data_IF_727222134728
#
_entry.id   IF_727222134728
#
_cell.length_a   1.000
_cell.length_b   1.000
_cell.length_c   1.000
_cell.angle_alpha   90.00
_cell.angle_beta   90.00
_cell.angle_gamma   90.00
#
_symmetry.space_group_name_H-M   'P 1'
#
loop_
_entity.id
_entity.type
_entity.pdbx_description
1 polymer ?
#
# COMPACT_ATOMS: atom_id res chain seq x y z
N UNK A 1 -76.00 38.28 -82.16
CA UNK A 1 -74.49 39.01 -82.78
C UNK A 1 -73.87 38.80 -81.07
N UNK A 2 -72.78 38.10 -81.30
CA UNK A 2 -71.43 37.90 -79.92
C UNK A 2 -71.66 38.88 -78.94
N UNK A 3 -71.33 38.50 -77.84
CA UNK A 3 -70.77 36.77 -77.34
C UNK A 3 -70.48 36.49 -75.45
N UNK A 4 -69.89 35.58 -75.50
CA UNK A 4 -68.92 34.79 -74.37
C UNK A 4 -68.56 35.59 -72.93
N UNK A 5 -68.96 35.05 -72.07
CA UNK A 5 -68.45 33.73 -71.55
C UNK A 5 -68.17 33.99 -69.96
N UNK A 6 -68.42 32.66 -69.56
CA UNK A 6 -67.43 32.56 -68.04
C UNK A 6 -67.39 33.65 -66.65
N UNK A 7 -67.42 32.97 -65.51
CA UNK A 7 -67.36 31.70 -65.10
C UNK A 7 -68.09 31.33 -63.64
N UNK A 8 -68.42 30.13 -63.39
CA UNK A 8 -69.22 29.33 -62.65
C UNK A 8 -67.86 29.37 -61.34
N UNK A 9 -68.70 29.32 -60.49
CA UNK A 9 -68.46 28.27 -59.07
C UNK A 9 -69.93 28.63 -58.07
N UNK A 10 -70.21 27.39 -57.41
CA UNK A 10 -71.20 27.99 -56.27
C UNK A 10 -70.65 27.00 -55.30
N UNK A 11 -71.49 27.36 -54.20
CA UNK A 11 -71.47 26.93 -52.93
C UNK A 11 -72.59 27.34 -51.91
N UNK A 12 -74.01 26.77 -51.33
CA UNK A 12 -73.95 24.93 -50.65
C UNK A 12 -74.77 25.45 -49.72
N UNK A 13 -76.26 24.86 -49.55
CA UNK A 13 -77.42 24.81 -48.54
C UNK A 13 -76.67 25.05 -47.14
N UNK A 14 -77.81 25.34 -46.23
CA UNK A 14 -79.02 24.68 -45.19
C UNK A 14 -78.53 25.40 -44.05
N UNK A 15 -79.46 25.31 -43.00
CA UNK A 15 -80.15 25.69 -41.94
C UNK A 15 -79.47 25.54 -40.83
N UNK A 16 -79.37 26.14 -39.66
CA UNK A 16 -78.95 25.97 -38.28
C UNK A 16 -79.79 27.17 -36.90
N UNK A 17 -80.39 26.32 -36.05
CA UNK A 17 -80.80 26.60 -35.09
C UNK A 17 -79.58 26.78 -34.12
N UNK A 18 -80.27 28.00 -33.70
CA UNK A 18 -79.02 28.17 -32.18
C UNK A 18 -79.62 27.52 -30.35
N UNK A 19 -79.24 26.64 -30.52
CA UNK A 19 -79.58 25.54 -29.14
C UNK A 19 -78.97 26.29 -27.77
N UNK A 20 -79.47 26.45 -26.64
CA UNK A 20 -79.04 26.77 -25.29
C UNK A 20 -77.77 26.18 -25.09
N UNK A 21 -76.46 26.41 -24.87
CA UNK A 21 -75.90 25.88 -23.58
C UNK A 21 -75.85 25.70 -22.56
N UNK A 22 -76.83 25.24 -21.60
CA UNK A 22 -76.61 24.95 -20.41
C UNK A 22 -74.99 24.14 -19.80
N UNK A 23 -74.48 25.02 -19.00
CA UNK A 23 -73.43 24.57 -18.18
C UNK A 23 -73.95 23.42 -17.60
N UNK A 24 -73.82 22.00 -17.85
CA UNK A 24 -73.69 21.38 -16.51
C UNK A 24 -72.49 20.98 -16.00
N UNK A 25 -72.80 21.59 -14.76
CA UNK A 25 -72.07 21.03 -13.30
C UNK A 25 -72.23 19.84 -13.03
N UNK A 26 -71.50 19.01 -13.33
CA UNK A 26 -71.76 17.44 -13.10
C UNK A 26 -72.00 17.45 -11.26
N UNK A 27 -72.85 16.80 -10.90
CA UNK A 27 -72.97 16.66 -9.43
C UNK A 27 -71.14 15.97 -8.84
N UNK A 28 -71.56 16.35 -7.59
CA UNK A 28 -69.84 15.60 -6.88
C UNK A 28 -70.33 14.55 -5.77
N UNK A 29 -70.58 13.28 -6.61
CA UNK A 29 -70.74 12.29 -6.11
C UNK A 29 -70.60 12.36 -4.75
N UNK A 30 -71.82 12.29 -3.91
CA UNK A 30 -71.69 12.09 -2.16
C UNK A 30 -71.70 10.59 -2.01
N UNK A 31 -70.00 10.53 -1.20
CA UNK A 31 -69.70 9.31 -0.55
C UNK A 31 -70.67 9.09 0.72
N UNK A 32 -70.61 7.42 0.66
CA UNK A 32 -71.70 6.97 1.66
C UNK A 32 -70.90 7.66 2.93
N UNK A 33 -71.91 7.58 4.10
CA UNK A 33 -71.24 7.84 5.31
C UNK A 33 -70.50 6.84 6.12
N UNK A 34 -69.10 6.43 6.31
CA UNK A 34 -68.63 6.54 7.03
C UNK A 34 -69.17 5.38 8.28
N UNK A 35 -69.26 4.18 8.76
CA UNK A 35 -69.71 4.19 9.53
C UNK A 35 -69.01 3.46 11.03
N UNK A 36 -67.70 3.52 10.53
CA UNK A 36 -66.46 2.46 10.86
C UNK A 36 -65.50 3.43 11.05
N UNK A 37 -64.94 3.64 12.22
CA UNK A 37 -63.09 4.17 12.21
C UNK A 37 -62.60 3.35 11.04
N UNK A 38 -61.14 3.81 10.33
CA UNK A 38 -60.43 3.36 9.43
C UNK A 38 -59.81 2.05 10.08
N UNK A 39 -59.77 1.07 9.50
CA UNK A 39 -58.90 -0.43 9.56
C UNK A 39 -58.18 -0.72 8.55
N UNK A 40 -56.85 -0.90 8.98
CA UNK A 40 -55.78 -1.60 7.87
C UNK A 40 -55.61 -2.90 7.88
N UNK A 41 -56.05 -3.05 6.42
CA UNK A 41 -55.89 -4.69 6.31
C UNK A 41 -54.47 -5.04 5.73
N UNK A 42 -53.87 -4.25 5.05
CA UNK A 42 -52.18 -4.27 4.55
C UNK A 42 -51.39 -3.47 5.57
N UNK A 43 -50.42 -3.75 5.94
CA UNK A 43 -49.63 -3.16 7.07
C UNK A 43 -48.21 -2.26 5.94
N UNK A 44 -48.14 -0.96 6.56
CA UNK A 44 -47.42 -0.15 5.70
C UNK A 44 -45.67 -1.20 5.61
N UNK A 45 -44.94 -0.56 4.63
CA UNK A 45 -43.70 -1.30 3.91
C UNK A 45 -42.91 -0.02 4.21
N UNK A 46 -41.10 -0.46 4.62
CA UNK A 46 -39.91 0.28 4.33
C UNK A 46 -39.58 0.08 3.18
N UNK A 47 -39.03 0.58 2.04
CA UNK A 47 -38.29 0.12 1.13
C UNK A 47 -37.17 1.15 0.74
N UNK A 48 -36.54 1.16 0.13
CA UNK A 48 -35.06 1.75 -0.15
C UNK A 48 -33.89 1.73 0.54
N UNK A 49 -32.76 2.22 0.35
CA UNK A 49 -31.24 2.08 1.29
C UNK A 49 -31.15 2.37 2.45
N UNK A 50 -31.33 1.88 3.81
CA UNK A 50 -31.16 1.83 5.10
C UNK A 50 -29.67 2.28 4.82
N UNK A 51 -29.09 3.27 4.98
CA UNK A 51 -28.02 3.66 5.09
C UNK A 51 -27.94 4.87 5.00
N UNK A 52 -26.65 6.04 5.36
CA UNK A 52 -26.69 7.47 6.07
C UNK A 52 -26.56 7.84 4.21
N UNK A 53 -27.42 9.12 4.19
CA UNK A 53 -27.62 9.45 2.21
C UNK A 53 -28.53 8.65 1.63
N UNK A 54 -28.86 7.47 2.22
CA UNK A 54 -29.74 6.61 1.45
C UNK A 54 -31.62 7.36 1.77
N UNK A 55 -32.17 6.84 0.65
CA UNK A 55 -33.98 7.27 0.84
C UNK A 55 -34.52 6.13 1.22
N UNK A 56 -35.38 6.27 2.36
CA UNK A 56 -36.28 5.28 2.82
C UNK A 56 -37.10 6.04 2.33
N UNK A 57 -38.46 4.99 1.47
CA UNK A 57 -40.13 5.26 1.43
C UNK A 57 -40.74 4.33 1.94
N UNK A 58 -41.99 5.03 2.59
CA UNK A 58 -42.91 4.32 3.29
C UNK A 58 -44.08 3.61 2.46
N UNK A 59 -44.70 3.40 1.81
CA UNK A 59 -45.83 2.25 1.53
C UNK A 59 -47.15 2.49 2.51
N UNK A 60 -48.11 3.18 2.55
CA UNK A 60 -49.14 3.82 3.32
C UNK A 60 -49.88 2.28 4.10
N UNK A 61 -49.54 1.55 3.57
CA UNK A 61 -50.59 -0.12 3.46
C UNK A 61 -51.93 0.04 2.95
N UNK A 62 -52.90 -0.82 3.25
CA UNK A 62 -54.15 -0.63 2.17
C UNK A 62 -55.18 -0.49 3.56
N UNK A 63 -55.68 0.61 3.75
CA UNK A 63 -57.16 0.86 4.91
C UNK A 63 -58.57 0.86 4.11
N UNK A 64 -59.34 0.27 4.88
CA UNK A 64 -60.70 0.78 4.79
C UNK A 64 -61.29 2.03 5.29
N UNK A 65 -62.52 2.37 4.43
CA UNK A 65 -63.45 3.47 5.44
C UNK A 65 -62.63 4.91 5.02
N UNK A 66 -62.19 5.11 3.44
CA UNK A 66 -61.07 6.34 2.79
C UNK A 66 -60.64 6.89 3.69
N UNK A 67 -59.65 6.63 4.83
CA UNK A 67 -59.18 7.97 5.58
C UNK A 67 -58.14 8.64 5.66
N UNK A 68 -58.13 9.95 5.66
CA UNK A 68 -56.84 10.51 5.35
C UNK A 68 -55.58 9.95 5.92
N UNK A 69 -54.82 10.10 5.61
CA UNK A 69 -53.17 9.59 5.72
C UNK A 69 -52.15 10.09 5.96
N UNK A 70 -51.41 10.02 7.73
CA UNK A 70 -50.34 10.82 7.84
C UNK A 70 -49.39 9.81 8.22
N UNK A 71 -48.54 9.98 7.68
CA UNK A 71 -46.97 9.26 7.84
C UNK A 71 -45.56 9.74 8.45
N UNK A 72 -45.44 9.25 9.81
CA UNK A 72 -43.65 9.89 10.61
C UNK A 72 -43.45 8.82 10.87
N UNK A 73 -42.10 8.93 10.45
CA UNK A 73 -40.84 7.96 11.04
C UNK A 73 -40.09 8.54 12.33
N UNK A 74 -39.94 7.07 13.15
CA UNK A 74 -39.54 6.81 14.37
C UNK A 74 -38.29 5.91 14.65
N UNK A 75 -37.27 6.13 15.27
CA UNK A 75 -36.48 4.99 16.16
C UNK A 75 -36.92 5.08 17.61
N UNK A 76 -37.74 3.78 17.94
CA UNK A 76 -38.07 3.67 19.62
C UNK A 76 -39.53 4.53 19.88
N UNK A 77 -39.19 5.69 20.88
CA UNK A 77 -39.97 6.60 21.11
C UNK A 77 -39.49 8.21 20.42
N UNK A 78 -37.98 8.36 19.72
CA UNK A 78 -37.58 9.34 18.81
C UNK A 78 -38.60 9.60 17.95
N UNK A 79 -39.08 10.55 17.19
CA UNK A 79 -39.35 10.81 16.05
C UNK A 79 -38.25 11.18 15.52
N UNK A 80 -38.12 10.88 14.22
CA UNK A 80 -36.87 11.28 13.26
C UNK A 80 -37.66 12.09 12.03
N UNK A 81 -38.81 12.07 11.25
CA UNK A 81 -39.50 12.76 10.47
C UNK A 81 -40.97 12.44 10.45
N UNK A 82 -40.97 13.17 8.96
CA UNK A 82 -42.63 13.17 8.80
C UNK A 82 -42.91 13.12 7.36
N UNK A 83 -43.80 12.70 6.56
CA UNK A 83 -43.98 12.15 5.18
C UNK A 83 -43.84 10.58 4.66
N UNK A 84 -43.62 10.80 3.29
CA UNK A 84 -43.70 9.34 2.91
C UNK A 84 -42.54 8.82 2.68
N UNK A 85 -41.56 9.69 2.42
CA UNK A 85 -40.07 9.32 2.74
C UNK A 85 -39.25 9.96 3.43
N UNK A 86 -38.04 9.54 4.07
CA UNK A 86 -37.17 9.95 5.06
C UNK A 86 -35.84 9.62 4.64
N UNK A 87 -35.11 10.77 4.40
CA UNK A 87 -33.39 10.68 4.19
C UNK A 87 -32.89 10.36 5.26
N UNK A 88 -32.15 9.41 5.53
CA UNK A 88 -31.16 8.27 6.15
C UNK A 88 -29.86 9.36 6.85
N UNK A 89 -30.02 10.21 8.12
CA UNK A 89 -28.84 11.03 8.30
C UNK A 89 -27.64 10.04 9.23
N UNK A 90 -26.48 10.57 9.15
CA UNK A 90 -24.83 9.54 9.66
C UNK A 90 -25.56 9.50 11.30
N UNK A 91 -26.46 10.09 12.06
CA UNK A 91 -26.58 9.77 13.15
C UNK A 91 -27.82 8.46 13.12
N UNK A 92 -28.52 8.35 12.24
CA UNK A 92 -29.38 6.95 12.54
C UNK A 92 -28.63 5.91 12.57
N UNK A 93 -27.19 5.77 12.50
CA UNK A 93 -26.60 4.59 11.81
C UNK A 93 -26.21 3.56 13.29
N UNK A 94 -26.72 2.28 13.04
CA UNK A 94 -27.28 1.25 14.28
C UNK A 94 -28.54 1.73 14.57
N UNK A 95 -29.33 2.58 14.07
CA UNK A 95 -31.10 2.80 14.99
C UNK A 95 -31.77 1.73 14.23
N UNK A 96 -32.50 1.56 14.66
CA UNK A 96 -34.21 0.52 14.63
C UNK A 96 -35.21 1.13 14.00
N UNK A 97 -35.30 1.86 12.93
CA UNK A 97 -36.00 2.44 11.92
C UNK A 97 -37.49 2.15 11.10
N UNK A 98 -38.52 2.16 12.30
CA UNK A 98 -39.78 1.88 11.64
C UNK A 98 -40.78 3.47 11.00
N UNK A 99 -41.63 3.08 10.16
CA UNK A 99 -42.85 3.79 10.03
C UNK A 99 -44.18 3.70 10.51
N UNK A 100 -44.45 5.12 10.74
CA UNK A 100 -45.88 4.93 11.14
C UNK A 100 -46.92 5.25 10.46
N UNK A 101 -48.04 4.67 9.56
CA UNK A 101 -48.78 5.51 9.33
C UNK A 101 -50.30 5.47 9.97
N UNK A 102 -51.38 7.12 10.48
CA UNK A 102 -51.80 7.33 11.57
C UNK A 102 -53.19 7.70 10.03
N UNK A 103 -54.21 6.85 10.00
CA UNK A 103 -55.86 6.94 9.63
C UNK A 103 -56.16 7.56 10.05
N UNK A 104 -57.47 8.78 9.81
CA UNK A 104 -58.35 9.32 10.28
C UNK A 104 -59.19 9.16 9.49
N UNK A 105 -60.79 9.64 9.75
CA UNK A 105 -61.94 9.59 9.08
C UNK A 105 -63.09 10.26 10.07
N UNK A 106 -63.99 10.43 9.54
CA UNK A 106 -64.88 11.19 10.53
C UNK A 106 -65.80 10.24 11.81
N UNK A 107 -65.08 9.28 12.03
CA UNK A 107 -65.49 8.40 12.43
C UNK A 107 -64.63 8.17 14.00
N UNK A 108 -62.99 8.31 13.79
CA UNK A 108 -62.56 7.83 14.36
C UNK A 108 -60.58 7.76 13.63
N UNK A 109 -59.91 7.11 14.54
CA UNK A 109 -58.08 7.34 14.16
C UNK A 109 -57.83 6.05 14.34
N UNK A 110 -56.96 5.55 13.26
CA UNK A 110 -56.18 3.97 13.53
C UNK A 110 -54.76 4.47 13.34
N UNK A 111 -54.24 3.49 13.88
CA UNK A 111 -52.37 3.63 13.28
C UNK A 111 -51.98 2.10 12.88
N UNK A 112 -51.00 1.79 11.78
CA UNK A 112 -50.56 1.09 11.41
C UNK A 112 -48.78 1.32 11.52
N UNK A 113 -48.10 0.15 11.94
CA UNK A 113 -46.68 0.65 11.81
C UNK A 113 -45.73 -0.47 10.63
N UNK A 114 -44.75 -0.02 10.31
CA UNK A 114 -44.00 -1.03 9.52
C UNK A 114 -43.14 -2.29 10.14
N UNK A 115 -42.84 -2.95 9.30
CA UNK A 115 -41.83 -4.02 10.03
C UNK A 115 -40.35 -3.09 9.96
N UNK A 116 -39.38 -3.35 11.12
CA UNK A 116 -38.11 -2.59 11.44
C UNK A 116 -37.71 -2.24 10.23
N UNK A 117 -36.77 -1.23 9.84
CA UNK A 117 -35.00 -1.57 9.40
C UNK A 117 -34.26 -0.88 9.87
N UNK A 118 -32.92 -1.93 9.96
CA UNK A 118 -31.85 -1.59 10.86
C UNK A 118 -30.87 -0.62 10.17
N UNK A 119 -30.26 1.00 10.34
CA UNK A 119 -29.67 1.39 9.32
C UNK A 119 -27.87 1.30 9.75
N UNK A 120 -27.46 0.84 8.60
CA UNK A 120 -26.41 -0.21 8.62
C UNK A 120 -25.42 1.27 7.88
N UNK A 121 -23.73 0.97 8.34
CA UNK A 121 -22.94 2.15 8.44
C UNK A 121 -22.75 1.35 6.57
N UNK A 122 -22.23 2.78 6.21
CA UNK A 122 -22.02 2.56 4.55
C UNK A 122 -20.88 1.46 4.40
N UNK A 123 -20.81 0.68 3.43
CA UNK A 123 -19.17 0.08 3.60
C UNK A 123 -18.15 1.51 2.70
N UNK A 124 -16.98 0.68 4.26
CA UNK A 124 -15.84 1.87 4.11
C UNK A 124 -15.02 1.47 2.44
N UNK A 125 -15.12 2.52 1.65
CA UNK A 125 -14.01 2.43 0.65
C UNK A 125 -12.79 2.33 1.17
N UNK A 126 -12.61 1.28 0.85
CA UNK A 126 -10.85 1.26 1.40
C UNK A 126 -9.83 2.62 0.67
N UNK A 127 -9.27 3.19 1.52
CA UNK A 127 -8.58 4.53 0.94
C UNK A 127 -7.49 3.96 -0.70
N UNK A 128 -7.33 4.52 -1.33
CA UNK A 128 -6.51 3.75 -2.36
C UNK A 128 -5.25 4.12 -1.94
N UNK A 129 -4.56 2.80 -2.65
CA UNK A 129 -2.95 2.82 -2.22
C UNK A 129 -2.53 3.61 -2.25
N UNK A 130 -1.55 4.00 -1.04
CA UNK A 130 -0.64 5.41 -1.47
C UNK A 130 -0.25 5.59 -2.63
N UNK A 131 -0.16 6.27 -3.22
CA UNK A 131 0.30 6.95 -5.11
C UNK A 131 2.04 6.00 -5.18
N UNK A 132 2.14 5.03 -5.88
CA UNK A 132 3.68 4.82 -5.78
C UNK A 132 4.77 5.80 -5.93
N UNK A 133 5.73 5.53 -4.52
CA UNK A 133 6.67 7.12 -4.73
C UNK A 133 7.29 7.08 -6.49
N UNK A 134 7.54 7.82 -6.78
CA UNK A 134 8.13 8.48 -7.64
C UNK A 134 10.00 8.64 -7.20
N UNK A 135 10.04 8.89 -6.13
CA UNK A 135 10.93 9.12 -5.76
C UNK A 135 12.34 8.36 -5.91
N UNK A 136 12.01 6.80 -6.12
CA UNK A 136 12.46 5.73 -6.76
C UNK A 136 12.51 5.28 -8.29
N UNK A 137 11.90 6.07 -8.98
CA UNK A 137 11.88 5.61 -10.23
C UNK A 137 13.17 6.25 -11.18
N UNK A 138 13.31 5.01 -11.64
CA UNK A 138 14.68 5.69 -12.70
C UNK A 138 15.24 4.46 -13.32
N UNK A 139 16.50 4.03 -14.15
CA UNK A 139 17.32 3.22 -14.51
C UNK A 139 17.07 2.22 -13.66
N UNK A 140 16.26 0.71 -13.35
CA UNK A 140 16.18 -0.04 -12.82
C UNK A 140 17.92 -0.53 -12.33
N UNK A 141 17.91 -0.62 -10.91
CA UNK A 141 19.00 -1.02 -10.05
C UNK A 141 19.26 -1.89 -8.72
N UNK A 142 20.65 -2.26 -8.53
CA UNK A 142 20.21 -2.61 -6.84
C UNK A 142 21.50 -2.31 -6.69
N UNK A 143 21.99 -1.76 -5.48
CA UNK A 143 23.45 -1.70 -4.73
C UNK A 143 23.30 -1.90 -3.53
N UNK A 144 24.06 -3.18 -3.55
CA UNK A 144 24.45 -3.88 -1.73
C UNK A 144 25.20 -3.10 -1.39
N UNK A 145 25.30 -2.33 0.05
CA UNK A 145 26.51 -1.80 0.91
C UNK A 145 27.13 -0.67 0.01
N UNK A 146 26.36 -0.49 -0.57
CA UNK A 146 27.09 0.72 -1.73
C UNK A 146 27.70 0.64 -2.78
N UNK A 147 28.20 -0.51 -2.98
CA UNK A 147 27.97 -1.47 -4.88
C UNK A 147 29.73 -1.87 -4.20
N UNK A 148 29.89 -1.81 -2.89
CA UNK A 148 31.66 -2.50 -2.81
C UNK A 148 31.38 -4.29 -3.00
N UNK A 149 31.97 -4.92 -3.44
CA UNK A 149 32.19 -6.13 -3.16
C UNK A 149 32.71 -7.12 -2.42
N UNK A 150 32.51 -6.17 -0.82
CA UNK A 150 32.97 -6.41 0.38
C UNK A 150 32.73 -6.06 1.23
N UNK A 151 32.47 -6.87 2.37
CA UNK A 151 31.69 -6.21 3.74
C UNK A 151 32.15 -7.11 4.73
N UNK A 152 31.94 -6.42 6.01
CA UNK A 152 32.24 -7.05 7.31
C UNK A 152 30.91 -7.06 7.67
N UNK A 153 29.88 -6.79 7.39
CA UNK A 153 28.69 -6.41 7.72
C UNK A 153 27.94 -7.51 7.43
N UNK A 154 26.84 -7.91 8.10
CA UNK A 154 26.18 -9.35 7.81
C UNK A 154 24.68 -8.66 7.43
N UNK A 155 24.52 -7.57 8.10
CA UNK A 155 23.55 -6.77 7.26
C UNK A 155 23.76 -5.89 6.76
N UNK A 156 23.46 -5.34 5.69
CA UNK A 156 23.59 -4.59 4.37
C UNK A 156 22.41 -3.88 4.69
N UNK A 157 22.60 -2.70 3.99
CA UNK A 157 21.27 -1.77 2.93
C UNK A 157 21.61 -2.16 1.80
N UNK A 158 20.60 -2.20 0.97
CA UNK A 158 20.45 -2.19 -0.55
C UNK A 158 19.62 -0.72 -1.12
N UNK A 159 20.38 -0.26 -1.94
CA UNK A 159 19.64 0.63 -2.43
C UNK A 159 19.00 0.49 -3.93
N UNK A 160 18.02 0.78 -4.34
CA UNK A 160 17.12 0.52 -5.73
C UNK A 160 17.35 1.83 -6.13
N UNK A 161 17.20 1.89 -7.74
CA UNK A 161 16.06 2.07 -8.42
C UNK A 161 15.49 1.70 -9.11
N UNK A 162 13.89 1.84 -9.32
CA UNK A 162 12.69 0.99 -9.73
C UNK A 162 12.52 1.78 -11.15
N UNK A 163 11.51 0.52 -12.26
CA UNK A 163 10.95 1.34 -13.16
C UNK A 163 9.65 1.58 -12.70
N UNK A 164 9.06 2.87 -13.50
CA UNK A 164 7.59 3.75 -13.16
C UNK A 164 6.53 2.69 -12.78
N UNK A 165 5.46 2.43 -12.00
CA UNK A 165 4.56 2.18 -11.72
C UNK A 165 5.01 1.04 -10.43
N UNK A 166 6.12 0.79 -9.93
CA UNK A 166 6.53 -0.17 -9.35
C UNK A 166 5.80 0.18 -7.72
N UNK A 167 5.14 -0.43 -6.86
CA UNK A 167 4.71 -0.53 -6.19
C UNK A 167 5.51 -1.27 -4.50
N UNK A 168 6.11 -2.07 -5.27
CA UNK A 168 6.86 -3.00 -3.98
C UNK A 168 7.81 -3.52 -4.54
N UNK A 169 8.78 -3.76 -3.62
CA UNK A 169 10.49 -4.66 -3.88
C UNK A 169 10.44 -5.96 -3.04
N UNK A 170 10.92 -7.04 -3.91
CA UNK A 170 10.68 -8.38 -3.46
C UNK A 170 12.01 -8.76 -3.76
N UNK A 171 12.47 -8.96 -2.68
CA UNK A 171 14.39 -9.25 -2.41
C UNK A 171 14.53 -10.51 -2.06
N UNK A 172 15.89 -10.97 -2.86
CA UNK A 172 15.70 -12.78 -2.55
C UNK A 172 17.54 -13.32 -2.54
N UNK A 173 17.65 -13.95 -2.00
CA UNK A 173 19.25 -14.50 -2.54
C UNK A 173 19.53 -15.57 -3.56
N UNK A 174 18.15 -15.79 -4.41
CA UNK A 174 18.20 -16.83 -4.91
C UNK A 174 17.45 -16.51 -6.64
N UNK A 175 17.53 -17.16 -7.81
CA UNK A 175 16.63 -16.46 -8.77
C UNK A 175 15.25 -17.03 -8.67
N UNK A 176 15.24 -17.96 -8.09
CA UNK A 176 13.84 -18.14 -8.06
C UNK A 176 13.12 -17.46 -7.06
N UNK A 177 13.03 -16.51 -6.14
CA UNK A 177 12.72 -15.93 -5.48
C UNK A 177 12.01 -16.54 -4.00
N UNK A 178 12.55 -17.91 -3.87
CA UNK A 178 12.40 -18.38 -2.70
C UNK A 178 12.36 -18.03 -1.32
N UNK A 179 11.33 -17.60 -0.63
CA UNK A 179 11.58 -16.94 0.74
C UNK A 179 12.17 -15.50 0.72
N UNK A 180 11.51 -15.07 -0.45
CA UNK A 180 11.90 -13.66 -1.25
C UNK A 180 11.01 -12.70 0.16
N UNK A 181 11.79 -11.07 0.53
CA UNK A 181 11.05 -10.80 1.56
C UNK A 181 10.86 -9.47 0.17
N UNK A 182 8.87 -9.65 0.34
CA UNK A 182 8.25 -8.44 0.26
C UNK A 182 8.50 -7.30 0.97
N UNK A 183 8.73 -6.02 0.60
CA UNK A 183 8.83 -4.33 1.32
C UNK A 183 7.49 -3.70 0.15
N UNK A 184 6.77 -3.15 0.64
CA UNK A 184 6.35 -1.73 0.56
C UNK A 184 7.71 -0.60 -0.98
N UNK A 185 7.07 -0.10 -1.29
CA UNK A 185 8.06 0.98 -2.29
C UNK A 185 7.97 2.30 -1.25
N UNK A 186 8.92 2.81 -0.57
CA UNK A 186 8.96 3.98 0.10
C UNK A 186 10.41 4.72 -0.39
N UNK A 187 9.61 6.37 0.40
CA UNK A 187 10.39 7.26 0.03
C UNK A 187 12.07 7.22 -0.24
N UNK A 188 12.03 6.18 0.79
CA UNK A 188 13.70 5.87 0.97
C UNK A 188 14.75 5.32 -0.01
N UNK A 189 13.64 4.43 -0.74
CA UNK A 189 14.77 3.46 -1.93
C UNK A 189 16.07 2.34 -1.49
N UNK A 190 15.38 2.41 0.01
CA UNK A 190 16.72 1.83 0.60
C UNK A 190 16.24 0.37 1.64
N UNK A 191 16.09 -0.54 1.69
CA UNK A 191 16.12 -1.72 2.51
C UNK A 191 17.22 -2.36 2.99
N UNK A 192 17.05 -3.11 4.54
CA UNK A 192 18.11 -3.95 5.11
C UNK A 192 17.93 -5.84 4.33
N UNK A 193 19.07 -6.05 4.79
CA UNK A 193 19.03 -7.07 3.82
C UNK A 193 20.21 -8.04 4.48
N UNK A 194 20.33 -9.53 4.79
CA UNK A 194 20.97 -9.97 5.44
C UNK A 194 21.45 -11.08 4.61
N UNK A 195 22.48 -11.38 4.73
CA UNK A 195 23.76 -12.39 3.56
C UNK A 195 23.74 -13.50 4.74
N UNK A 196 23.25 -14.67 3.96
CA UNK A 196 23.12 -16.02 4.12
C UNK A 196 24.67 -15.92 5.06
N UNK A 197 24.69 -17.35 6.14
CA UNK A 197 25.83 -18.15 5.90
C UNK A 197 26.20 -19.05 5.71
N UNK A 198 27.10 -18.04 4.68
CA UNK A 198 28.26 -18.90 3.52
C UNK A 198 29.40 -19.12 4.18
N UNK A 199 30.69 -19.60 3.85
CA UNK A 199 31.71 -19.24 4.46
C UNK A 199 32.25 -18.45 3.95
N UNK A 200 33.43 -17.45 4.33
CA UNK A 200 33.91 -16.11 4.43
C UNK A 200 34.49 -16.28 2.59
N UNK A 201 34.02 -15.07 2.06
CA UNK A 201 34.64 -14.33 0.46
C UNK A 201 33.31 -15.16 -0.26
N UNK A 202 32.52 -16.54 -0.38
CA UNK A 202 31.33 -17.18 -0.64
C UNK A 202 30.58 -16.31 -1.44
N UNK A 203 30.84 -15.72 -2.87
CA UNK A 203 29.86 -15.04 -3.44
C UNK A 203 28.04 -14.73 -3.34
N UNK A 204 27.51 -13.73 -3.00
CA UNK A 204 26.22 -14.25 -2.39
C UNK A 204 25.49 -13.15 -3.57
N UNK A 205 25.06 -13.60 -4.78
CA UNK A 205 23.98 -12.91 -5.44
C UNK A 205 22.67 -12.29 -4.54
N UNK A 206 22.55 -11.07 -4.43
CA UNK A 206 21.29 -10.86 -4.10
C UNK A 206 20.40 -10.34 -5.27
N UNK A 207 19.11 -11.10 -5.50
CA UNK A 207 17.97 -10.53 -6.88
C UNK A 207 16.96 -9.68 -6.28
N UNK A 208 16.64 -8.95 -6.94
CA UNK A 208 15.43 -7.91 -6.83
C UNK A 208 14.50 -7.90 -7.77
N UNK A 209 13.08 -7.74 -7.65
CA UNK A 209 12.43 -7.80 -8.80
C UNK A 209 11.20 -6.56 -8.31
N UNK A 210 10.53 -5.88 -9.03
CA UNK A 210 9.51 -4.79 -9.06
C UNK A 210 8.09 -5.00 -9.15
N UNK A 211 7.44 -5.50 -8.26
CA UNK A 211 6.00 -5.84 -8.86
C UNK A 211 5.17 -4.45 -8.59
N UNK A 212 4.39 -4.51 -9.85
CA UNK A 212 3.47 -3.68 -10.22
C UNK A 212 4.41 -2.66 -11.84
N UNK A 213 5.47 -2.72 -11.53
CA UNK A 213 6.28 -2.24 -12.55
C UNK A 213 5.34 -2.59 -14.01
N UNK A 214 5.42 -1.14 -14.78
CA UNK A 214 4.83 -1.34 -16.45
C UNK A 214 5.98 -2.50 -16.94
N UNK A 215 7.09 -2.29 -17.03
CA UNK A 215 7.84 -3.34 -17.56
C UNK A 215 8.50 -4.38 -16.59
N UNK A 216 7.94 -5.19 -15.96
CA UNK A 216 8.93 -6.36 -14.95
C UNK A 216 10.24 -6.54 -15.14
N UNK A 217 11.09 -5.94 -14.52
CA UNK A 217 12.35 -6.57 -14.18
C UNK A 217 13.23 -7.43 -13.24
N UNK A 218 13.56 -7.87 -13.17
CA UNK A 218 15.03 -8.66 -12.21
C UNK A 218 15.96 -7.45 -12.24
N UNK A 219 17.03 -7.78 -11.42
CA UNK A 219 18.07 -7.08 -11.32
C UNK A 219 18.80 -7.68 -10.07
N UNK A 220 20.27 -7.92 -10.25
CA UNK A 220 20.66 -8.29 -8.85
C UNK A 220 22.05 -7.86 -8.60
N UNK A 221 22.71 -7.84 -8.03
CA UNK A 221 24.15 -7.29 -7.11
C UNK A 221 24.52 -8.65 -6.47
N UNK A 222 25.58 -8.21 -6.21
CA UNK A 222 26.70 -9.50 -5.80
C UNK A 222 27.90 -9.21 -4.53
N UNK A 223 27.93 -9.44 -3.52
CA UNK A 223 28.59 -9.03 -2.41
C UNK A 223 29.10 -10.65 -1.60
N UNK A 224 30.16 -9.89 -1.12
CA UNK A 224 30.91 -10.93 0.02
C UNK A 224 31.12 -10.59 1.09
N UNK A 225 30.66 -11.35 1.91
CA UNK A 225 30.91 -11.63 3.13
C UNK A 225 32.36 -11.97 3.98
N UNK A 226 33.00 -11.15 4.95
CA UNK A 226 34.20 -11.90 5.11
C UNK A 226 34.36 -10.79 6.53
N UNK A 227 35.06 -11.78 7.49
CA UNK A 227 35.24 -11.20 8.98
C UNK A 227 36.52 -11.42 9.88
N UNK A 228 37.30 -13.07 8.68
CA UNK A 228 38.59 -13.78 8.55
C UNK A 228 38.85 -13.04 8.49
N UNK A 229 40.60 -12.89 9.63
CA UNK A 229 41.86 -12.12 9.45
C UNK A 229 42.77 -13.23 8.61
N UNK A 230 43.67 -12.59 7.90
CA UNK A 230 44.93 -13.25 7.19
C UNK A 230 45.52 -13.93 8.45
N UNK A 231 45.70 -14.57 7.64
CA UNK A 231 46.88 -15.91 8.30
C UNK A 231 48.48 -16.07 7.75
N UNK A 232 49.17 -15.70 8.41
CA UNK A 232 50.68 -15.39 8.33
C UNK A 232 51.72 -17.25 8.25
N UNK A 233 51.79 -17.03 7.19
CA UNK A 233 52.21 -18.53 6.89
C UNK A 233 54.02 -18.12 6.79
N UNK A 234 54.72 -17.34 6.44
CA UNK A 234 56.41 -16.98 6.61
C UNK A 234 56.48 -15.82 7.05
N UNK A 235 57.38 -15.98 8.53
CA UNK A 235 57.63 -14.49 9.41
C UNK A 235 58.93 -15.17 9.72
N UNK A 236 59.58 -14.38 8.68
CA UNK A 236 61.75 -14.46 9.60
C UNK A 236 62.31 -13.12 9.09
N UNK A 237 63.50 -13.21 9.85
CA UNK A 237 64.83 -11.98 9.38
C UNK A 237 66.04 -12.90 9.57
N UNK A 238 66.72 -12.18 8.32
CA UNK A 238 68.05 -12.41 8.27
C UNK A 238 69.31 -11.23 7.90
N UNK A 239 69.98 -11.22 8.50
CA UNK A 239 71.27 -10.39 8.29
C UNK A 239 71.47 -10.11 7.17
N UNK A 240 72.22 -8.94 6.72
CA UNK A 240 72.38 -8.36 5.58
C UNK A 240 73.42 -7.35 5.30
N UNK A 241 74.74 -7.47 5.34
CA UNK A 241 75.54 -7.17 5.44
C UNK A 241 75.47 -5.84 4.03
N UNK A 242 74.96 -6.44 2.55
CA UNK A 242 74.61 -5.40 2.02
C UNK A 242 73.61 -4.31 1.75
N UNK A 243 72.93 -4.30 2.78
CA UNK A 243 71.83 -3.56 3.28
C UNK A 243 71.66 -3.19 5.07
N UNK A 244 72.90 -3.26 5.30
CA UNK A 244 73.28 -2.85 7.13
C UNK A 244 72.44 -3.19 8.34
N UNK A 245 71.50 -4.10 7.40
CA UNK A 245 70.68 -4.19 8.66
C UNK A 245 69.98 -5.84 8.81
N UNK A 246 68.77 -6.23 9.63
CA UNK A 246 67.98 -7.83 9.43
C UNK A 246 66.63 -7.03 8.51
N UNK A 247 66.85 -7.99 7.55
CA UNK A 247 65.91 -8.06 6.62
C UNK A 247 64.50 -8.87 6.52
N UNK A 248 63.64 -8.16 7.17
CA UNK A 248 62.15 -8.69 7.48
C UNK A 248 61.78 -9.74 5.69
N UNK A 249 61.09 -10.99 5.82
CA UNK A 249 60.92 -11.63 5.03
C UNK A 249 59.63 -12.52 5.39
N UNK A 250 58.24 -12.34 4.91
CA UNK A 250 57.09 -12.02 5.49
C UNK A 250 55.75 -12.44 4.68
N UNK A 251 54.83 -13.07 4.66
CA UNK A 251 53.80 -13.87 3.59
C UNK A 251 52.61 -13.74 4.74
N UNK A 252 51.61 -13.67 4.02
CA UNK A 252 50.22 -14.23 4.76
C UNK A 252 49.48 -14.02 3.63
N UNK A 253 48.35 -15.07 3.92
CA UNK A 253 46.96 -15.83 3.37
C UNK A 253 45.80 -15.04 3.66
N UNK A 254 44.80 -15.01 2.78
CA UNK A 254 43.50 -14.35 3.16
C UNK A 254 42.81 -15.70 1.96
N UNK A 255 41.58 -15.71 2.87
CA UNK A 255 40.30 -16.54 2.20
C UNK A 255 39.49 -15.46 1.52
N UNK A 256 39.44 -13.93 1.73
CA UNK A 256 38.11 -12.80 1.80
C UNK A 256 38.94 -11.89 0.96
N UNK A 257 38.65 -10.92 1.17
CA UNK A 257 39.22 -9.58 0.64
C UNK A 257 40.73 -9.16 0.43
N UNK A 258 41.36 -9.96 0.88
CA UNK A 258 42.90 -10.01 0.91
C UNK A 258 43.64 -9.39 1.60
N UNK A 259 44.99 -9.45 1.78
CA UNK A 259 45.74 -8.61 2.83
C UNK A 259 45.58 -6.95 2.43
N UNK A 260 45.84 -6.23 3.10
CA UNK A 260 46.30 -4.67 2.82
C UNK A 260 47.39 -4.28 3.41
N UNK A 261 47.41 -4.82 4.54
CA UNK A 261 49.39 -4.01 4.76
C UNK A 261 49.57 -5.05 5.93
N UNK A 262 50.72 -5.18 6.93
CA UNK A 262 50.79 -5.66 7.96
C UNK A 262 51.78 -4.75 9.39
N UNK A 263 51.88 -5.29 10.15
CA UNK A 263 52.71 -4.23 11.20
C UNK A 263 53.95 -5.30 12.04
N UNK A 264 55.08 -4.70 12.15
CA UNK A 264 56.34 -4.90 13.14
C UNK A 264 55.93 -4.57 14.27
N UNK A 265 56.51 -5.15 15.25
CA UNK A 265 56.68 -4.53 16.09
C UNK A 265 57.38 -5.19 17.61
N UNK A 266 57.98 -4.98 18.59
CA UNK A 266 58.85 -5.54 19.94
C UNK A 266 57.85 -6.50 20.67
N UNK A 267 58.82 -7.75 20.90
CA UNK A 267 57.87 -8.93 22.03
C UNK A 267 56.93 -8.26 22.43
N UNK A 268 57.84 -7.32 23.82
CA UNK A 268 56.59 -6.22 24.42
C UNK A 268 55.16 -5.78 23.56
N UNK A 269 54.88 -5.80 22.10
CA UNK A 269 53.89 -5.64 21.88
C UNK A 269 54.18 -3.56 21.41
N UNK A 270 55.11 -2.85 22.21
CA UNK A 270 55.36 -1.55 21.67
C UNK A 270 56.35 -1.64 20.66
N UNK A 271 55.98 0.34 20.11
CA UNK A 271 56.64 0.75 19.55
C UNK A 271 56.35 -0.37 17.82
N UNK A 272 54.78 -0.08 17.47
CA UNK A 272 54.14 -0.60 16.32
C UNK A 272 54.47 0.46 15.15
N UNK A 273 55.14 -0.34 14.14
CA UNK A 273 55.38 0.18 12.68
C UNK A 273 54.34 -0.68 11.94
N UNK A 274 53.64 0.32 10.69
CA UNK A 274 52.87 -0.25 9.72
C UNK A 274 53.58 0.03 8.63
N UNK A 275 53.64 -1.27 7.80
CA UNK A 275 54.55 -1.29 6.64
C UNK A 275 53.39 -1.59 5.43
N UNK A 276 53.42 -0.95 4.24
CA UNK A 276 52.80 -1.28 2.81
C UNK A 276 53.41 -3.39 2.26
N UNK A 277 52.48 -3.88 1.77
CA UNK A 277 53.37 -5.11 0.75
C UNK A 277 54.31 -4.41 -0.02
N UNK A 278 55.09 -5.61 -0.15
CA UNK A 278 55.74 -5.58 -1.42
C UNK A 278 57.12 -4.67 -1.33
N UNK A 279 57.28 -3.91 0.45
CA UNK A 279 58.77 -3.42 0.48
C UNK A 279 59.15 -4.35 1.33
N UNK A 280 60.50 -3.98 0.79
CA UNK A 280 61.69 -4.44 1.87
C UNK A 280 62.03 -4.20 3.16
N UNK A 281 61.25 -4.51 4.15
CA UNK A 281 61.80 -3.84 5.41
C UNK A 281 62.84 -4.65 5.89
N UNK A 282 64.05 -3.28 6.09
CA UNK A 282 65.37 -3.25 6.88
C UNK A 282 65.48 -2.57 8.18
N UNK A 283 65.98 -3.08 9.32
CA UNK A 283 66.33 -2.69 10.52
C UNK A 283 67.54 -2.75 10.97
N UNK A 284 68.49 -2.04 11.04
CA UNK A 284 69.38 -2.53 12.35
C UNK A 284 69.10 -2.66 13.78
N UNK A 285 68.08 -2.21 14.23
CA UNK A 285 67.34 -2.68 15.84
C UNK A 285 67.28 -3.88 14.84
N UNK A 286 66.87 -5.24 16.48
CA UNK A 286 66.32 -5.94 15.63
C UNK A 286 65.01 -6.11 16.66
N UNK A 287 64.82 -5.68 17.69
CA UNK A 287 63.78 -5.35 18.71
C UNK A 287 62.61 -5.05 17.90
N UNK A 288 62.72 -4.14 16.78
CA UNK A 288 61.39 -3.81 16.41
C UNK A 288 60.25 -4.91 15.63
N UNK A 289 61.09 -5.59 15.33
CA UNK A 289 61.15 -6.81 14.07
C UNK A 289 60.67 -8.10 14.87
N UNK A 290 60.38 -8.15 16.02
CA UNK A 290 59.94 -9.44 17.12
C UNK A 290 58.82 -9.74 16.70
N UNK A 291 57.59 -9.29 16.59
CA UNK A 291 56.12 -10.04 15.88
C UNK A 291 56.16 -9.20 14.56
N UNK A 292 55.42 -9.82 14.49
CA UNK A 292 54.76 -9.46 13.16
C UNK A 292 52.77 -9.65 12.85
N UNK A 293 52.09 -8.70 12.68
CA UNK A 293 50.64 -8.39 12.07
C UNK A 293 50.18 -8.50 10.87
N UNK A 294 49.15 -8.98 10.10
CA UNK A 294 48.81 -8.30 8.91
C UNK A 294 47.38 -8.26 9.36
N UNK A 295 46.94 -7.08 8.38
CA UNK A 295 45.58 -6.62 8.04
C UNK A 295 45.70 -7.07 6.98
N UNK A 296 44.11 -7.26 6.67
CA UNK A 296 42.86 -7.27 5.25
C UNK A 296 42.65 -5.77 4.87
N UNK A 297 42.65 -6.17 3.65
CA UNK A 297 41.58 -4.63 2.99
C UNK A 297 40.40 -4.17 3.68
N UNK A 298 39.38 -4.90 4.37
CA UNK A 298 37.95 -5.10 5.34
C UNK A 298 38.75 -4.35 6.93
N UNK A 299 39.97 -4.56 7.10
CA UNK A 299 40.47 -4.22 8.63
C UNK A 299 40.57 -5.70 9.82
N UNK A 300 40.48 -6.88 9.26
CA UNK A 300 40.45 -7.90 9.68
C UNK A 300 41.86 -8.43 10.12
N UNK A 301 42.22 -8.36 11.50
CA UNK A 301 43.45 -8.42 12.23
C UNK A 301 44.27 -9.76 12.18
N UNK A 302 45.20 -10.53 11.49
CA UNK A 302 45.87 -11.47 12.38
C UNK A 302 46.27 -11.26 13.59
N UNK A 303 46.68 -12.51 14.20
CA UNK A 303 47.55 -13.12 15.62
C UNK A 303 48.56 -12.38 15.57
N UNK A 304 49.30 -12.13 16.29
CA UNK A 304 50.98 -11.45 16.62
C UNK A 304 51.79 -12.60 16.68
N UNK A 305 52.68 -12.69 15.53
CA UNK A 305 53.03 -14.12 15.34
C UNK A 305 54.70 -13.57 15.32
N UNK A 306 55.63 -14.08 16.31
CA UNK A 306 57.01 -14.29 16.47
C UNK A 306 57.91 -14.36 15.41
N UNK A 307 58.72 -13.34 14.63
CA UNK A 307 59.91 -13.53 13.65
C UNK A 307 61.16 -14.13 13.90
N UNK A 308 61.33 -15.12 13.26
CA UNK A 308 62.53 -16.16 13.45
C UNK A 308 63.66 -15.73 12.74
N UNK A 309 64.43 -15.38 14.03
CA UNK A 309 66.06 -14.70 13.26
C UNK A 309 66.97 -15.69 13.09
N UNK A 310 67.13 -15.55 11.44
CA UNK A 310 68.17 -16.95 10.64
C UNK A 310 69.36 -16.12 10.99
N UNK A 311 70.94 -17.16 11.05
CA UNK A 311 72.14 -16.89 10.95
C UNK A 311 72.52 -16.74 9.30
#
# INVERSE_FOLDING_TARGET
MFGFGGIRRAVGAAAAGLVAAALLVAPAAQADPETDPPENVLPPAITGPARPGGTLRCSPGTWLDEPTLTTAWRTGSTPLGEGASYVVRSADVGAVVVCTVRAENSVGVSTASSSPVTVTAAPRTPSAPPAPSTACTGAPYVQAAGGVLWTRRRTVAIRVATPAGTTAVEIAGNPEFWGAQRRRLDARCTYRWTLADLPDGTPQRIYVRFPGATAPITVSDVLRYDVSPPWVTKAHARWSNRRGGWVLRTRARDVGAGVASFETARRNGTVRRAHRLGRTVVSWDRSVLERVRFTDRLGNRSGWVRVRFLS
#
